data_IF_793688519951
#
_entry.id   IF_793688519951
#
_cell.length_a   1.000
_cell.length_b   1.000
_cell.length_c   1.000
_cell.angle_alpha   90.00
_cell.angle_beta   90.00
_cell.angle_gamma   90.00
#
_symmetry.space_group_name_H-M   'P 1'
#
loop_
_entity.id
_entity.type
_entity.pdbx_description
1 polymer ?
#
# COMPACT_ATOMS: atom_id res chain seq x y z
N UNK A 1 -13.86 8.57 -8.30
CA UNK A 1 -14.17 7.06 -8.08
C UNK A 1 -13.28 6.61 -6.52
N UNK A 2 -14.03 5.65 -6.24
CA UNK A 2 -14.08 4.63 -5.08
C UNK A 2 -12.47 4.17 -4.94
N UNK A 3 -11.91 4.42 -3.83
CA UNK A 3 -10.95 3.54 -3.72
C UNK A 3 -11.53 1.86 -3.68
N UNK A 4 -10.19 0.98 -3.65
CA UNK A 4 -10.48 -0.76 -3.61
C UNK A 4 -9.87 -0.47 -2.36
N UNK A 5 -10.15 -2.02 -1.48
CA UNK A 5 -9.93 -2.05 -0.32
C UNK A 5 -9.88 -3.40 0.00
N UNK A 6 -8.98 -4.19 1.01
CA UNK A 6 -7.71 -5.53 1.17
C UNK A 6 -8.19 -5.40 2.89
N UNK A 7 -8.55 -6.17 3.86
CA UNK A 7 -8.83 -6.01 4.76
C UNK A 7 -8.03 -7.47 4.92
N UNK A 8 -6.83 -7.56 5.73
CA UNK A 8 -6.14 -9.06 6.22
C UNK A 8 -6.28 -8.82 7.86
N UNK A 9 -6.81 -10.03 8.19
CA UNK A 9 -7.06 -9.98 9.58
C UNK A 9 -6.34 -10.84 10.75
N UNK A 10 -5.26 -11.41 10.01
CA UNK A 10 -4.28 -12.05 10.96
C UNK A 10 -2.42 -11.63 10.64
N UNK A 11 -2.59 -10.69 11.05
CA UNK A 11 -0.79 -9.99 9.99
C UNK A 11 -0.20 -9.70 11.50
N UNK A 12 1.19 -10.42 11.28
CA UNK A 12 2.16 -10.36 12.31
C UNK A 12 3.03 -9.74 11.74
N UNK A 13 3.98 -8.61 12.91
CA UNK A 13 5.05 -7.36 12.75
C UNK A 13 5.99 -7.89 12.14
N UNK A 14 6.53 -9.13 12.03
CA UNK A 14 7.69 -9.38 12.05
C UNK A 14 7.70 -10.20 10.29
N UNK A 15 6.21 -10.19 10.21
CA UNK A 15 6.12 -10.76 8.61
C UNK A 15 6.37 -9.30 8.31
N UNK A 16 7.21 -9.47 6.74
CA UNK A 16 7.06 -8.01 5.10
C UNK A 16 6.00 -7.98 4.83
N UNK A 17 5.17 -7.18 4.55
CA UNK A 17 4.23 -6.79 3.36
C UNK A 17 5.21 -6.75 2.23
N UNK A 18 5.07 -7.36 1.14
CA UNK A 18 5.43 -7.72 -0.55
C UNK A 18 4.36 -6.67 -1.22
N UNK A 19 4.58 -5.89 -1.92
CA UNK A 19 3.71 -5.16 -2.91
C UNK A 19 4.29 -5.38 -3.99
N UNK A 20 3.71 -6.08 -4.96
CA UNK A 20 4.18 -7.03 -6.60
C UNK A 20 3.23 -6.21 -7.59
N UNK A 21 3.82 -5.27 -8.05
CA UNK A 21 3.67 -4.76 -9.44
C UNK A 21 4.18 -5.59 -10.70
N UNK A 22 3.06 -5.86 -11.54
CA UNK A 22 3.55 -6.38 -12.47
C UNK A 22 2.28 -6.69 -13.78
N UNK A 23 3.15 -6.81 -15.13
CA UNK A 23 2.40 -7.08 -16.13
C UNK A 23 1.79 -8.17 -16.50
N UNK A 24 2.40 -9.53 -15.59
CA UNK A 24 2.44 -10.69 -15.87
C UNK A 24 1.68 -11.51 -15.17
N UNK A 25 1.37 -12.77 -15.25
CA UNK A 25 1.03 -13.51 -14.06
C UNK A 25 2.06 -13.90 -13.03
N UNK A 26 2.37 -13.56 -11.55
CA UNK A 26 3.58 -14.29 -11.45
C UNK A 26 3.03 -15.67 -10.48
N UNK A 27 3.57 -16.73 -10.79
CA UNK A 27 3.29 -17.89 -10.80
C UNK A 27 4.84 -18.23 -9.04
N UNK A 28 3.94 -17.75 -8.14
CA UNK A 28 4.75 -18.05 -7.06
C UNK A 28 5.39 -19.50 -7.07
N UNK A 29 4.49 -20.56 -6.85
CA UNK A 29 4.36 -21.73 -6.94
C UNK A 29 3.99 -22.63 -8.61
N UNK A 30 3.92 -23.56 -8.62
CA UNK A 30 3.85 -24.01 -10.03
C UNK A 30 2.20 -24.17 -10.25
N UNK A 31 1.69 -24.23 -9.13
CA UNK A 31 0.04 -24.22 -9.52
C UNK A 31 -0.73 -23.28 -8.99
N UNK A 32 -0.43 -21.69 -8.72
CA UNK A 32 -0.92 -20.96 -8.58
C UNK A 32 -0.79 -19.61 -9.00
N UNK A 33 -1.76 -19.08 -10.02
CA UNK A 33 -1.79 -17.37 -10.41
C UNK A 33 -2.70 -16.66 -9.81
N UNK A 34 -2.34 -15.95 -8.80
CA UNK A 34 -3.13 -14.93 -8.04
C UNK A 34 -3.95 -14.23 -8.95
N UNK A 35 -4.68 -13.68 -8.92
CA UNK A 35 -5.26 -12.66 -9.84
C UNK A 35 -5.08 -11.14 -8.92
N UNK A 36 -5.67 -10.21 -9.64
CA UNK A 36 -5.77 -8.77 -9.06
C UNK A 36 -6.11 -8.19 -8.00
N UNK A 37 -5.52 -8.00 -7.33
CA UNK A 37 -5.90 -7.47 -5.86
C UNK A 37 -5.77 -8.70 -4.73
N UNK A 38 -5.31 -10.03 -4.70
CA UNK A 38 -5.47 -11.25 -3.88
C UNK A 38 -4.40 -11.00 -3.22
N UNK A 39 -3.89 -11.56 -2.24
CA UNK A 39 -3.15 -11.54 -1.45
C UNK A 39 -2.30 -13.21 -1.02
N UNK A 40 -1.14 -13.65 -0.59
CA UNK A 40 -0.93 -14.48 -0.08
C UNK A 40 0.53 -14.65 0.84
N UNK A 41 0.52 -15.93 1.95
CA UNK A 41 1.06 -15.61 3.04
C UNK A 41 2.00 -16.56 2.57
N UNK A 42 3.25 -16.45 2.43
CA UNK A 42 4.69 -17.35 1.65
C UNK A 42 5.78 -17.57 2.84
N UNK A 43 6.12 -18.38 3.45
CA UNK A 43 6.67 -19.37 3.91
C UNK A 43 8.47 -19.10 3.83
N UNK A 44 8.42 -18.46 3.01
CA UNK A 44 9.75 -18.26 2.31
C UNK A 44 9.58 -17.41 0.80
N UNK A 45 10.19 -16.14 0.71
CA UNK A 45 10.33 -15.36 -0.71
C UNK A 45 11.52 -15.59 -0.78
N UNK A 46 11.93 -15.61 -2.01
CA UNK A 46 13.22 -15.31 -2.41
C UNK A 46 12.76 -14.30 -3.95
N UNK A 47 13.92 -13.02 -4.02
CA UNK A 47 13.43 -12.36 -4.47
C UNK A 47 14.55 -11.79 -5.29
N UNK A 48 14.47 -10.90 -6.49
CA UNK A 48 15.76 -9.97 -7.19
C UNK A 48 15.21 -8.21 -7.16
N UNK A 49 15.83 -7.58 -6.45
CA UNK A 49 15.88 -6.32 -6.69
C UNK A 49 17.00 -5.60 -7.49
N UNK A 50 16.48 -4.59 -8.72
CA UNK A 50 18.13 -4.13 -8.87
C UNK A 50 19.64 -5.37 -8.90
N UNK A 51 19.46 -6.62 -8.96
CA UNK A 51 20.23 -7.23 -9.43
C UNK A 51 20.61 -8.27 -8.12
N UNK A 52 20.15 -7.23 -7.05
CA UNK A 52 20.37 -8.54 -5.58
C UNK A 52 19.33 -9.03 -5.19
N UNK A 53 19.61 -10.29 -5.31
CA UNK A 53 18.73 -11.61 -4.06
C UNK A 53 18.70 -11.10 -2.91
N UNK A 54 17.22 -11.32 -2.45
CA UNK A 54 16.86 -11.23 -0.89
C UNK A 54 16.34 -12.50 -0.82
N UNK A 55 16.15 -13.02 0.39
CA UNK A 55 15.64 -14.08 1.39
C UNK A 55 15.20 -13.73 2.71
N UNK A 56 13.14 -13.52 2.30
CA UNK A 56 12.57 -13.59 3.74
C UNK A 56 11.68 -15.25 4.11
N UNK A 57 12.21 -15.12 5.30
CA UNK A 57 11.72 -16.06 5.64
C UNK A 57 10.07 -16.16 6.45
N UNK A 58 9.68 -15.05 6.05
CA UNK A 58 7.86 -14.88 5.86
C UNK A 58 7.87 -13.75 5.23
N UNK A 59 6.93 -13.89 4.59
CA UNK A 59 5.63 -12.08 4.05
C UNK A 59 4.55 -12.74 3.46
N UNK A 60 3.92 -11.36 3.41
CA UNK A 60 2.53 -11.29 3.02
C UNK A 60 2.39 -10.16 1.70
N UNK A 61 2.90 -11.09 0.54
CA UNK A 61 2.14 -10.94 -1.28
C UNK A 61 1.02 -10.27 -1.41
N UNK A 62 1.27 -9.13 -2.08
CA UNK A 62 0.03 -8.49 -2.75
C UNK A 62 0.55 -7.92 -4.11
N UNK A 63 -0.62 -8.45 -4.95
CA UNK A 63 -0.26 -8.23 -6.56
C UNK A 63 -1.20 -7.02 -7.25
N UNK A 64 -0.09 -6.23 -7.52
CA UNK A 64 -0.71 -5.48 -8.89
C UNK A 64 -0.79 -5.36 -10.05
N UNK A 65 -1.57 -5.32 -10.84
CA UNK A 65 -1.72 -5.41 -12.16
C UNK A 65 -1.17 -4.14 -12.97
N UNK A 66 -0.22 -4.05 -13.37
CA UNK A 66 0.55 -3.01 -13.98
C UNK A 66 0.77 -2.95 -15.68
N UNK A 67 1.42 -1.92 -16.57
CA UNK A 67 1.45 -2.57 -17.71
C UNK A 67 3.05 -2.72 -18.22
N UNK A 68 3.80 -2.82 -16.98
CA UNK A 68 5.39 -2.84 -17.14
C UNK A 68 6.22 -3.81 -16.68
N UNK A 69 7.33 -4.01 -16.31
CA UNK A 69 8.25 -5.07 -15.75
C UNK A 69 7.35 -5.07 -14.21
N UNK A 70 8.25 -6.74 -14.16
CA UNK A 70 7.78 -7.14 -12.59
C UNK A 70 8.32 -5.83 -11.31
N UNK A 71 7.54 -5.40 -10.58
CA UNK A 71 8.85 -4.56 -9.63
C UNK A 71 8.10 -4.89 -8.22
N UNK A 72 8.98 -4.93 -7.17
CA UNK A 72 8.91 -5.18 -5.79
C UNK A 72 8.94 -4.08 -4.40
N UNK A 73 8.00 -3.84 -3.99
CA UNK A 73 7.94 -3.16 -2.49
C UNK A 73 8.69 -3.70 -1.35
N UNK A 74 9.08 -3.89 -0.55
CA UNK A 74 9.07 -4.66 0.84
C UNK A 74 8.58 -3.64 1.42
N UNK A 75 8.04 -3.57 2.59
CA UNK A 75 7.38 -2.73 3.82
C UNK A 75 7.84 -3.79 4.99
N UNK A 76 8.45 -3.39 5.63
CA UNK A 76 8.75 -3.99 7.44
C UNK A 76 8.02 -2.95 8.09
N UNK A 77 7.09 -3.38 9.48
CA UNK A 77 6.64 -2.83 10.77
C UNK A 77 7.37 -2.69 11.95
N UNK A 78 8.19 -2.09 12.59
CA UNK A 78 8.87 -2.49 12.89
C UNK A 78 7.93 -2.22 14.68
N UNK A 79 6.98 -1.35 14.97
CA UNK A 79 6.00 -1.18 16.23
C UNK A 79 4.26 -2.05 15.29
N UNK A 80 3.93 -2.42 16.41
CA UNK A 80 2.20 -2.37 16.60
C UNK A 80 1.69 -0.96 16.74
N UNK A 81 0.62 -1.05 16.28
CA UNK A 81 -0.29 0.45 16.17
C UNK A 81 -0.72 0.05 17.82
N UNK A 82 -0.45 1.34 18.94
CA UNK A 82 -1.60 1.17 20.29
C UNK A 82 -2.43 0.45 19.93
N UNK A 83 -3.48 -0.08 21.09
CA UNK A 83 -4.87 0.11 21.13
C UNK A 83 -5.95 1.39 20.89
N UNK A 84 -6.89 0.76 20.31
CA UNK A 84 -7.78 2.03 19.85
C UNK A 84 -6.93 2.83 18.68
N UNK A 85 -5.72 2.22 18.44
CA UNK A 85 -4.76 3.66 17.26
C UNK A 85 -4.53 2.96 16.09
N UNK A 86 -4.38 3.83 15.03
CA UNK A 86 -3.66 2.96 13.90
C UNK A 86 -2.89 4.19 13.24
N UNK A 87 -1.62 3.10 12.48
CA UNK A 87 -1.03 3.64 11.51
C UNK A 87 -0.97 3.30 10.33
N UNK A 88 -1.11 5.46 9.91
CA UNK A 88 -1.39 5.43 7.61
C UNK A 88 -0.22 5.47 7.52
N UNK A 89 0.06 4.74 6.11
CA UNK A 89 1.33 4.63 5.85
C UNK A 89 0.54 5.14 3.83
N UNK A 90 1.20 5.95 2.85
CA UNK A 90 1.30 5.78 2.32
C UNK A 90 2.57 5.37 1.27
N UNK A 91 2.20 4.56 0.04
CA UNK A 91 3.40 4.13 -0.74
C UNK A 91 2.74 4.59 -2.61
N UNK A 92 4.03 5.06 -3.08
CA UNK A 92 3.37 6.00 -4.23
C UNK A 92 4.14 5.01 -5.32
N UNK A 93 3.61 4.25 -6.41
CA UNK A 93 3.53 3.65 -7.28
C UNK A 93 3.20 4.01 -8.79
N UNK A 94 2.64 4.92 -9.07
CA UNK A 94 2.30 5.30 -9.99
C UNK A 94 3.12 6.36 -10.75
N UNK A 95 3.71 5.97 -12.02
CA UNK A 95 4.97 6.50 -13.06
C UNK A 95 4.33 7.61 -13.23
N UNK A 96 3.14 7.76 -13.91
CA UNK A 96 2.35 8.68 -14.36
C UNK A 96 2.51 10.18 -13.52
N UNK A 97 2.65 10.03 -12.23
CA UNK A 97 2.75 11.01 -11.15
C UNK A 97 3.79 11.09 -10.73
N UNK A 98 5.08 12.09 -11.39
CA UNK A 98 6.05 11.74 -10.79
C UNK A 98 6.43 12.44 -9.25
N UNK A 99 5.43 13.09 -8.67
CA UNK A 99 5.13 13.65 -7.46
C UNK A 99 3.98 14.32 -7.31
N UNK A 100 3.61 13.81 -6.11
CA UNK A 100 2.28 13.41 -4.94
C UNK A 100 1.97 14.69 -4.00
N UNK A 101 1.16 15.01 -3.67
CA UNK A 101 0.82 15.81 -2.29
C UNK A 101 -0.65 15.21 -1.70
N UNK A 102 -0.31 14.68 -0.16
CA UNK A 102 -1.92 14.05 0.75
C UNK A 102 -2.33 15.11 1.25
N UNK A 103 -3.50 15.68 1.78
CA UNK A 103 -4.19 16.21 2.56
C UNK A 103 -5.51 15.52 3.12
N UNK A 104 -5.29 15.92 4.46
CA UNK A 104 -6.61 15.83 4.86
C UNK A 104 -7.91 17.14 4.07
N UNK A 105 -8.85 16.49 3.39
CA UNK A 105 -9.44 17.19 3.08
C UNK A 105 -9.90 19.01 3.59
N UNK A 106 -10.30 18.34 5.02
CA UNK A 106 -11.05 19.80 6.20
C UNK A 106 -9.27 19.79 7.01
N UNK A 107 -8.85 20.25 5.92
CA UNK A 107 -7.11 19.84 6.85
C UNK A 107 -5.71 20.34 6.36
N UNK A 108 -4.36 19.97 7.21
CA UNK A 108 -3.19 20.18 7.07
C UNK A 108 -2.75 19.19 5.70
N UNK A 109 -1.40 19.82 5.37
CA UNK A 109 -1.16 18.26 4.63
C UNK A 109 -0.16 17.12 5.10
N UNK A 110 -1.10 16.14 4.98
CA UNK A 110 -0.59 15.03 5.63
C UNK A 110 1.18 14.50 4.95
N UNK A 111 1.06 14.81 3.81
CA UNK A 111 2.46 14.27 3.28
C UNK A 111 2.61 15.45 1.99
N UNK A 112 3.65 15.91 1.92
CA UNK A 112 4.32 16.84 0.91
C UNK A 112 5.16 16.32 -0.09
N UNK A 113 4.78 15.94 -1.50
CA UNK A 113 6.22 16.49 -2.54
C UNK A 113 6.70 14.70 -2.17
N UNK A 114 5.15 13.41 -2.38
CA UNK A 114 5.74 12.36 -2.31
C UNK A 114 6.57 11.74 -3.71
N UNK A 115 7.36 11.32 -4.11
CA UNK A 115 7.96 11.17 -5.35
C UNK A 115 7.10 9.67 -5.31
N UNK A 116 7.56 9.68 -6.92
CA UNK A 116 7.66 7.71 -7.20
C UNK A 116 8.63 7.26 -6.45
N UNK A 117 8.11 5.72 -6.76
CA UNK A 117 8.73 5.08 -5.38
C UNK A 117 8.72 5.29 -3.91
N UNK A 118 8.13 6.76 -3.78
CA UNK A 118 8.21 7.08 -2.65
C UNK A 118 7.36 6.14 -1.31
N UNK A 119 7.41 6.56 0.10
CA UNK A 119 7.00 5.68 0.66
C UNK A 119 6.57 7.24 2.00
N UNK A 120 5.47 7.42 2.04
CA UNK A 120 5.52 8.06 3.56
C UNK A 120 5.80 7.97 4.94
N UNK A 121 6.28 8.84 5.62
CA UNK A 121 6.58 8.50 7.08
C UNK A 121 4.78 8.18 7.48
N UNK A 122 4.97 7.05 8.67
CA UNK A 122 4.07 6.54 9.38
C UNK A 122 2.98 7.90 9.93
N UNK A 123 1.86 7.67 9.78
CA UNK A 123 0.96 8.90 10.92
C UNK A 123 -0.04 7.92 11.84
N UNK A 124 0.31 8.01 13.14
CA UNK A 124 -0.46 7.79 14.29
C UNK A 124 -2.17 8.10 13.69
N UNK A 125 -2.68 7.49 13.92
CA UNK A 125 -3.96 7.96 13.58
C UNK A 125 -5.09 7.32 15.36
N UNK A 126 -6.11 8.20 16.11
CA UNK A 126 -7.20 7.73 16.70
C UNK A 126 -8.03 6.92 15.66
N UNK A 127 -8.23 5.70 16.19
CA UNK A 127 -9.18 4.57 15.45
C UNK A 127 -9.80 4.22 16.30
N UNK A 128 -11.21 4.05 15.91
CA UNK A 128 -12.06 3.88 14.15
C UNK A 128 -12.20 5.94 14.15
N UNK A 129 -12.32 5.87 13.31
CA UNK A 129 -12.04 7.17 12.14
C UNK A 129 -12.62 7.45 10.74
N UNK A 130 -13.39 8.12 10.51
CA UNK A 130 -13.62 8.56 9.20
C UNK A 130 -12.46 8.92 8.66
N UNK A 131 -12.20 9.15 7.78
CA UNK A 131 -10.48 9.13 7.01
C UNK A 131 -10.93 10.16 5.53
N UNK A 132 -10.47 11.28 5.73
CA UNK A 132 -11.35 12.07 4.43
C UNK A 132 -9.80 12.95 3.80
N UNK A 133 -9.32 11.91 2.93
CA UNK A 133 -8.09 12.28 2.76
C UNK A 133 -7.97 12.65 0.96
N UNK A 134 -7.40 13.57 0.26
CA UNK A 134 -7.39 14.31 -0.74
C UNK A 134 -6.19 14.14 -1.68
N UNK A 135 -6.04 13.61 -2.75
CA UNK A 135 -4.37 13.48 -3.17
C UNK A 135 -4.29 14.07 -4.53
N UNK A 136 -3.00 14.92 -4.62
CA UNK A 136 -2.91 15.76 -5.49
C UNK A 136 -2.07 15.64 -6.22
N UNK A 137 -1.87 16.21 -7.51
CA UNK A 137 -1.11 16.58 -8.49
C UNK A 137 -0.04 17.81 -7.96
N UNK A 138 1.61 17.57 -8.20
CA UNK A 138 2.45 18.46 -7.45
C UNK A 138 1.89 19.81 -7.92
N UNK A 139 1.00 19.98 -8.99
CA UNK A 139 0.77 21.72 -9.43
C UNK A 139 -0.53 21.79 -9.14
N UNK A 140 -0.70 20.77 -7.69
CA UNK A 140 -2.19 21.31 -6.56
C UNK A 140 -3.63 20.61 -7.10
N UNK A 141 -3.11 20.13 -8.83
CA UNK A 141 -4.55 19.72 -9.02
C UNK A 141 -4.61 18.77 -8.58
N UNK A 142 -6.16 18.41 -7.83
CA UNK A 142 -6.97 16.72 -7.02
C UNK A 142 -7.28 16.02 -8.24
N UNK A 143 -6.65 14.79 -8.41
CA UNK A 143 -6.81 13.42 -8.80
C UNK A 143 -7.59 12.54 -8.13
N UNK A 144 -7.27 12.34 -6.69
CA UNK A 144 -8.34 11.35 -5.76
C UNK A 144 -8.85 11.79 -4.94
N UNK A 145 -9.86 11.12 -4.21
CA UNK A 145 -10.55 11.36 -3.34
C UNK A 145 -10.66 9.98 -2.76
N UNK A 146 -10.41 10.27 -1.10
CA UNK A 146 -10.72 9.09 -0.61
C UNK A 146 -11.36 9.35 0.08
N UNK A 147 -13.15 8.76 0.06
CA UNK A 147 -14.10 9.13 0.89
C UNK A 147 -15.14 7.92 1.83
N UNK A 148 -15.51 8.30 2.52
CA UNK A 148 -16.51 7.01 2.99
C UNK A 148 -15.19 5.67 3.67
N UNK A 149 -14.01 5.51 4.05
CA UNK A 149 -12.87 4.38 4.55
C UNK A 149 -13.05 5.10 6.19
N UNK A 150 -13.41 4.17 7.08
CA UNK A 150 -13.74 4.60 8.29
C UNK A 150 -12.28 3.52 8.61
N UNK A 151 -11.06 3.95 9.28
CA UNK A 151 -9.98 3.16 9.96
C UNK A 151 -10.95 2.23 11.19
N UNK A 152 -9.98 1.34 11.35
CA UNK A 152 -9.73 0.20 12.36
C UNK A 152 -9.05 0.36 13.62
N UNK A 153 -8.88 -0.11 14.65
CA UNK A 153 -8.19 0.00 15.67
C UNK A 153 -7.45 -1.04 15.63
N UNK A 154 -6.22 -0.75 16.50
CA UNK A 154 -5.10 -1.87 16.34
C UNK A 154 -4.83 -2.31 15.16
N UNK A 155 -4.46 -1.21 13.89
CA UNK A 155 -4.35 -1.66 12.31
C UNK A 155 -2.79 -1.04 12.02
N UNK A 156 -2.52 -1.62 10.75
CA UNK A 156 -1.78 -0.82 9.51
C UNK A 156 -2.73 -0.52 8.53
N UNK A 157 -2.65 0.90 8.12
CA UNK A 157 -3.58 1.15 6.54
C UNK A 157 -2.10 1.68 5.85
N UNK A 158 -2.39 0.97 4.59
CA UNK A 158 -1.38 0.79 3.67
C UNK A 158 -1.99 1.54 2.65
N UNK A 159 -1.98 2.79 1.83
CA UNK A 159 -2.69 3.46 0.32
C UNK A 159 -1.39 3.23 -0.14
N UNK A 160 -1.72 2.17 -1.33
CA UNK A 160 -0.95 2.24 -2.34
C UNK A 160 -1.82 2.62 -3.68
N UNK A 161 -0.69 4.00 -4.09
CA UNK A 161 -0.86 4.66 -5.40
C UNK A 161 -0.26 3.96 -6.71
N UNK A 162 -1.15 3.71 -7.53
CA UNK A 162 -0.66 2.45 -8.44
C UNK A 162 -1.32 2.86 -9.85
N UNK A 163 -0.86 2.83 -11.02
CA UNK A 163 -1.47 3.27 -12.23
C UNK A 163 -2.26 2.46 -13.24
N UNK A 164 -3.66 2.80 -12.56
CA UNK A 164 -4.83 2.32 -13.27
C UNK A 164 -5.62 3.08 -13.35
N UNK A 165 -6.66 2.67 -14.58
CA UNK A 165 -7.50 4.16 -15.19
C UNK A 165 -8.91 4.28 -14.05
N UNK A 166 -9.00 2.94 -13.59
CA UNK A 166 -10.57 3.21 -12.82
C UNK A 166 -10.11 2.14 -11.50
N UNK A 167 -8.98 2.40 -10.93
CA UNK A 167 -8.65 2.15 -9.45
C UNK A 167 -7.30 2.40 -9.25
N UNK A 168 -6.95 3.67 -9.11
CA UNK A 168 -5.26 3.93 -9.11
C UNK A 168 -5.34 3.97 -7.40
N UNK A 169 -6.16 3.89 -6.55
CA UNK A 169 -5.67 3.74 -5.51
C UNK A 169 -6.33 2.37 -4.54
N UNK A 170 -5.52 1.81 -3.65
CA UNK A 170 -5.71 0.59 -3.02
C UNK A 170 -5.64 0.80 -1.83
N UNK A 171 -6.33 0.42 -0.42
CA UNK A 171 -6.06 0.30 0.77
C UNK A 171 -6.27 -0.97 1.47
N UNK A 172 -4.81 -0.98 2.07
CA UNK A 172 -4.21 -2.49 2.75
C UNK A 172 -4.55 -2.05 3.99
N UNK A 173 -5.33 -2.96 4.50
CA UNK A 173 -5.68 -2.96 6.36
C UNK A 173 -5.52 -4.57 6.69
N UNK A 174 -3.62 -4.15 7.50
CA UNK A 174 -3.49 -4.66 8.11
C UNK A 174 -4.15 -4.67 10.06
N UNK A 175 -4.37 -6.28 10.20
CA UNK A 175 -5.47 -6.11 11.37
C UNK A 175 -4.55 -7.11 12.61
N UNK A 176 -4.05 -6.85 13.59
CA UNK A 176 -3.81 -7.89 14.68
C UNK A 176 -4.25 -8.06 16.21
#
# INVERSE_FOLDING_TARGET
MNASYLEIGAYNEKQPLIVNLTGVSIKLSNDVSLPFGEYQHVNQVEFSIEGKSFSLQSGLNIFFRTGGAVEQYVMSFEEQPPKEEAFLHTLHLDVSKPLITIKARYGDEVTKRLPYKGKSEPILLYAPMDLPLDFYHFNGTLFQSLEGYVTKEHSHIIFVLIEHITKPLWGIELNY
#
